data_IF_445180746740
#
_entry.id   IF_445180746740
#
_cell.length_a   1.000
_cell.length_b   1.000
_cell.length_c   1.000
_cell.angle_alpha   90.00
_cell.angle_beta   90.00
_cell.angle_gamma   90.00
#
_symmetry.space_group_name_H-M   'P 1'
#
loop_
_entity.id
_entity.type
_entity.pdbx_description
1 polymer ?
#
# COMPACT_ATOMS: atom_id res chain seq x y z
N UNK A 1 -5.74 67.97 -12.08
CA UNK A 1 -4.26 67.28 -13.36
C UNK A 1 -3.95 66.15 -12.13
N UNK A 2 -4.27 64.37 -12.25
CA UNK A 2 -3.69 63.41 -11.28
C UNK A 2 -3.03 62.74 -12.27
N UNK A 3 -1.64 62.22 -12.24
CA UNK A 3 -1.05 62.15 -13.31
C UNK A 3 -1.00 60.22 -13.71
N UNK A 4 -0.80 60.22 -14.41
CA UNK A 4 -1.25 58.82 -15.25
C UNK A 4 -1.01 57.45 -14.82
N UNK A 5 0.48 57.52 -14.21
CA UNK A 5 0.90 56.44 -13.55
C UNK A 5 0.11 55.74 -12.30
N UNK A 6 -0.74 56.75 -11.36
CA UNK A 6 -1.70 56.20 -10.64
C UNK A 6 -2.54 55.19 -10.89
N UNK A 7 -3.09 55.12 -12.28
CA UNK A 7 -4.35 54.62 -12.68
C UNK A 7 -3.84 52.94 -13.31
N UNK A 8 -2.38 53.24 -13.79
CA UNK A 8 -2.04 52.14 -14.29
C UNK A 8 -1.50 51.11 -13.00
N UNK A 9 -1.13 51.59 -11.71
CA UNK A 9 -0.84 51.01 -10.55
C UNK A 9 -1.99 50.19 -9.97
N UNK A 10 -3.07 50.87 -10.14
CA UNK A 10 -4.81 50.23 -9.76
C UNK A 10 -5.00 48.96 -10.42
N UNK A 11 -4.82 49.32 -11.82
CA UNK A 11 -4.92 48.39 -12.75
C UNK A 11 -4.37 46.97 -12.64
N UNK A 12 -2.97 47.15 -12.15
CA UNK A 12 -2.06 46.13 -12.26
C UNK A 12 -2.16 45.43 -11.19
N UNK A 13 -2.91 45.88 -10.11
CA UNK A 13 -3.14 45.06 -8.46
C UNK A 13 -5.02 44.56 -8.70
N UNK A 14 -5.62 44.90 -9.83
CA UNK A 14 -6.69 44.61 -9.85
C UNK A 14 -6.93 43.17 -10.76
N UNK A 15 -5.32 43.40 -11.61
CA UNK A 15 -5.57 41.74 -12.54
C UNK A 15 -5.04 40.99 -11.33
N UNK A 16 -3.73 41.27 -10.73
CA UNK A 16 -3.31 40.32 -10.08
C UNK A 16 -4.42 39.76 -8.70
N UNK A 17 -5.39 40.53 -8.75
CA UNK A 17 -6.32 39.96 -7.50
C UNK A 17 -7.50 39.00 -7.83
N UNK A 18 -7.42 39.00 -9.51
CA UNK A 18 -8.61 37.93 -9.59
C UNK A 18 -8.05 36.38 -9.67
N UNK A 19 -6.80 35.94 -9.84
CA UNK A 19 -6.12 34.71 -9.95
C UNK A 19 -6.19 34.53 -8.59
N UNK A 20 -6.12 35.14 -7.51
CA UNK A 20 -6.12 34.61 -5.86
C UNK A 20 -7.77 34.32 -5.21
N UNK A 21 -8.69 34.59 -5.66
CA UNK A 21 -10.20 34.62 -4.93
C UNK A 21 -10.52 33.37 -5.28
N UNK A 22 -10.38 32.85 -6.57
CA UNK A 22 -11.15 31.57 -7.03
C UNK A 22 -9.91 30.26 -6.60
N UNK A 23 -8.83 30.67 -6.15
CA UNK A 23 -8.00 29.34 -5.61
C UNK A 23 -8.87 28.87 -4.14
N UNK A 24 -8.67 29.90 -3.43
CA UNK A 24 -9.51 29.76 -1.74
C UNK A 24 -10.76 29.04 -1.59
N UNK A 25 -11.84 29.27 -2.90
CA UNK A 25 -12.98 28.66 -2.82
C UNK A 25 -13.34 27.11 -3.26
N UNK A 26 -12.28 26.90 -4.29
CA UNK A 26 -11.88 25.49 -4.57
C UNK A 26 -11.15 24.85 -3.88
N UNK A 27 -10.57 25.36 -2.93
CA UNK A 27 -10.54 24.13 -1.52
C UNK A 27 -11.11 23.54 -0.95
N UNK A 28 -12.71 23.76 -1.19
CA UNK A 28 -13.67 23.14 0.04
C UNK A 28 -14.44 22.07 -1.22
N UNK A 29 -13.65 21.48 -2.13
CA UNK A 29 -13.82 20.54 -2.84
C UNK A 29 -13.75 19.06 -2.15
N UNK A 30 -14.37 18.67 -1.35
CA UNK A 30 -13.88 17.37 -0.80
C UNK A 30 -13.46 16.32 -1.63
N UNK A 31 -11.87 16.24 -1.63
CA UNK A 31 -11.35 15.16 -1.80
C UNK A 31 -12.44 13.66 -1.64
N UNK A 32 -12.40 13.21 -2.90
CA UNK A 32 -12.63 11.66 -3.01
C UNK A 32 -11.68 10.69 -3.48
N UNK A 33 -12.11 9.52 -3.47
CA UNK A 33 -10.52 8.81 -3.48
C UNK A 33 -10.70 8.70 -5.58
N UNK A 34 -12.07 8.85 -5.64
CA UNK A 34 -12.57 9.29 -7.65
C UNK A 34 -11.71 10.43 -7.76
N UNK A 35 -11.68 11.35 -6.80
CA UNK A 35 -11.13 12.48 -7.69
C UNK A 35 -9.68 12.76 -7.66
N UNK A 36 -8.85 12.10 -6.36
CA UNK A 36 -7.10 11.79 -6.33
C UNK A 36 -7.30 11.14 -7.48
N UNK A 37 -8.08 9.64 -7.46
CA UNK A 37 -7.30 8.75 -8.94
C UNK A 37 -7.43 9.29 -10.31
N UNK A 38 -8.39 10.42 -10.25
CA UNK A 38 -8.44 11.48 -11.75
C UNK A 38 -7.51 12.53 -11.83
N UNK A 39 -6.63 12.84 -10.62
CA UNK A 39 -5.30 14.26 -10.50
C UNK A 39 -4.10 12.81 -10.77
N UNK A 40 -3.78 11.33 -9.91
CA UNK A 40 -2.97 10.89 -10.11
C UNK A 40 -2.74 10.32 -11.63
N UNK A 41 -4.01 10.24 -12.09
CA UNK A 41 -3.78 9.99 -14.14
C UNK A 41 -3.57 11.27 -14.68
N UNK A 42 -3.77 12.70 -14.47
CA UNK A 42 -4.59 13.84 -15.37
C UNK A 42 -2.79 14.35 -14.93
N UNK A 43 -2.23 14.23 -13.84
CA UNK A 43 -0.98 15.23 -13.75
C UNK A 43 0.09 14.13 -14.03
N UNK A 44 0.71 15.24 -15.31
CA UNK A 44 1.83 14.90 -15.60
C UNK A 44 3.11 15.43 -15.93
N UNK A 45 4.07 14.71 -15.21
CA UNK A 45 5.56 14.97 -14.81
C UNK A 45 6.22 15.37 -16.01
N UNK A 46 7.30 16.36 -16.08
CA UNK A 46 7.43 16.62 -17.66
C UNK A 46 8.93 15.71 -17.52
N UNK A 47 9.61 15.84 -16.55
CA UNK A 47 10.83 15.65 -15.80
C UNK A 47 10.71 15.44 -14.48
N UNK A 48 11.36 14.15 -14.11
CA UNK A 48 11.68 13.62 -13.11
C UNK A 48 12.93 13.25 -12.86
N UNK A 49 14.02 13.58 -11.84
CA UNK A 49 15.46 13.39 -11.87
C UNK A 49 15.25 12.18 -11.48
N UNK A 50 16.78 11.60 -11.77
CA UNK A 50 17.25 10.21 -10.92
C UNK A 50 16.84 10.23 -9.40
N UNK A 51 15.65 9.59 -9.21
CA UNK A 51 15.92 9.41 -7.44
C UNK A 51 16.42 8.07 -6.89
N UNK A 52 17.46 7.76 -7.33
CA UNK A 52 17.98 6.11 -6.76
C UNK A 52 18.43 6.55 -5.47
N UNK A 53 18.50 5.96 -4.45
CA UNK A 53 18.84 6.31 -3.37
C UNK A 53 18.05 6.87 -2.46
N UNK A 54 17.17 7.89 -2.84
CA UNK A 54 15.95 8.70 -2.06
C UNK A 54 15.41 7.67 -1.05
N UNK A 55 15.11 8.29 -0.29
CA UNK A 55 14.28 7.58 0.51
C UNK A 55 13.11 7.87 0.51
N UNK A 56 11.56 7.07 1.19
CA UNK A 56 10.27 7.33 0.94
C UNK A 56 9.31 8.62 1.26
N UNK A 57 10.11 9.45 2.38
CA UNK A 57 10.03 10.67 3.01
C UNK A 57 10.66 11.67 1.59
N UNK A 58 11.70 11.67 1.19
CA UNK A 58 12.19 12.31 0.07
C UNK A 58 11.23 12.36 -1.57
N UNK A 59 10.76 11.63 -1.41
CA UNK A 59 9.59 10.80 -2.55
C UNK A 59 8.58 11.64 -2.14
N UNK A 60 7.90 11.18 -0.76
CA UNK A 60 6.44 11.90 -0.60
C UNK A 60 6.49 13.51 -0.59
N UNK A 61 7.80 14.07 -0.26
CA UNK A 61 7.90 15.62 -0.41
C UNK A 61 7.62 16.42 -2.71
N UNK A 62 8.86 14.87 -3.12
CA UNK A 62 8.66 15.58 -4.20
C UNK A 62 7.05 15.64 -4.87
N UNK A 63 6.88 14.45 -4.55
CA UNK A 63 5.39 13.72 -5.02
C UNK A 63 4.55 14.98 -4.66
N UNK A 64 4.31 15.19 -3.06
CA UNK A 64 3.29 16.67 -2.80
C UNK A 64 3.66 17.83 -3.88
N UNK A 65 4.92 18.27 -4.00
CA UNK A 65 5.60 19.54 -4.86
C UNK A 65 4.80 19.07 -6.48
N UNK A 66 5.24 18.08 -6.70
CA UNK A 66 4.89 18.28 -8.17
C UNK A 66 2.90 18.31 -8.25
N UNK A 67 2.75 17.43 -7.51
CA UNK A 67 1.24 17.22 -7.22
C UNK A 67 0.57 18.70 -7.09
N UNK A 68 1.02 19.58 -5.77
CA UNK A 68 0.45 20.90 -6.29
C UNK A 68 0.94 22.02 -6.93
N UNK A 69 1.93 21.89 -7.64
CA UNK A 69 2.41 22.72 -8.93
C UNK A 69 1.73 22.16 -10.31
N UNK A 70 1.23 21.24 -10.41
CA UNK A 70 0.41 21.12 -11.75
C UNK A 70 -0.95 20.11 -11.39
N UNK A 71 -1.32 21.09 -9.98
CA UNK A 71 -2.42 20.35 -9.86
C UNK A 71 -3.69 21.53 -10.23
N UNK A 72 -4.15 21.72 -11.42
CA UNK A 72 -4.93 23.32 -11.98
C UNK A 72 -6.45 23.44 -10.86
N UNK A 73 -6.44 22.62 -10.01
CA UNK A 73 -7.26 23.00 -8.01
C UNK A 73 -6.44 23.81 -7.33
N UNK A 74 -5.01 23.66 -7.07
CA UNK A 74 -4.11 24.21 -6.02
C UNK A 74 -4.21 23.46 -5.14
N UNK A 75 -5.20 22.47 -4.71
CA UNK A 75 -5.43 21.57 -3.45
C UNK A 75 -4.39 20.85 -3.38
N UNK A 76 -3.98 20.09 -3.80
CA UNK A 76 -2.72 18.99 -4.21
C UNK A 76 -3.33 17.85 -3.46
N UNK A 77 -2.50 16.40 -2.89
CA UNK A 77 -2.73 15.55 -2.96
C UNK A 77 -1.76 15.24 -1.24
N UNK A 78 -3.10 14.41 -0.45
CA UNK A 78 -1.80 14.09 0.82
C UNK A 78 -1.47 13.19 0.93
N UNK A 79 0.09 12.50 1.34
CA UNK A 79 0.36 11.42 1.15
C UNK A 79 0.93 11.04 2.98
N UNK A 80 0.45 9.94 3.08
CA UNK A 80 0.96 9.48 4.57
C UNK A 80 1.07 8.25 4.29
N UNK A 81 2.54 8.11 5.41
CA UNK A 81 3.09 6.57 5.61
C UNK A 81 2.79 6.16 6.90
N UNK A 82 2.13 4.74 6.68
CA UNK A 82 1.62 4.27 7.94
C UNK A 82 2.25 3.13 8.36
N UNK A 83 3.24 3.56 9.40
CA UNK A 83 4.23 2.92 9.90
C UNK A 83 4.20 1.50 10.49
N UNK A 84 2.52 1.24 10.67
CA UNK A 84 1.78 -0.27 11.27
C UNK A 84 1.98 -1.22 9.92
N UNK A 85 2.36 -2.17 10.30
CA UNK A 85 1.64 -3.32 9.67
C UNK A 85 0.69 -4.02 9.50
N UNK A 86 0.03 -4.21 8.69
CA UNK A 86 -1.23 -4.33 8.60
C UNK A 86 -0.80 -6.01 8.97
N UNK A 87 -1.48 -6.78 9.59
CA UNK A 87 -1.40 -8.13 9.31
C UNK A 87 -2.85 -8.61 9.16
N UNK A 88 -3.22 -8.11 7.83
CA UNK A 88 -4.76 -8.84 7.68
C UNK A 88 -4.44 -10.42 8.09
N UNK A 89 -5.60 -11.18 9.14
CA UNK A 89 -5.63 -12.03 9.31
C UNK A 89 -5.67 -13.21 8.35
N UNK A 90 -4.68 -13.80 8.50
CA UNK A 90 -4.57 -15.21 7.59
C UNK A 90 -6.54 -15.55 7.59
N UNK A 91 -6.66 -15.87 6.36
CA UNK A 91 -8.00 -16.37 6.78
C UNK A 91 -8.11 -17.58 7.29
N UNK A 92 -9.04 -17.99 8.36
CA UNK A 92 -9.86 -18.97 9.11
C UNK A 92 -9.08 -19.28 10.69
N UNK A 93 -8.59 -18.50 11.06
CA UNK A 93 -8.27 -18.23 12.78
C UNK A 93 -9.56 -17.60 13.87
N UNK A 94 -10.19 -17.78 13.92
CA UNK A 94 -11.22 -17.22 14.83
C UNK A 94 -10.35 -16.95 16.31
N UNK A 95 -9.17 -16.23 16.41
CA UNK A 95 -8.82 -16.39 17.69
C UNK A 95 -6.95 -15.78 17.72
N UNK A 96 -7.08 -14.47 17.13
CA UNK A 96 -6.38 -13.51 17.01
C UNK A 96 -6.37 -13.27 19.14
N UNK A 97 -5.24 -14.32 20.01
CA UNK A 97 -4.69 -13.85 21.22
C UNK A 97 -4.59 -12.41 21.44
N UNK A 98 -4.86 -11.12 21.84
CA UNK A 98 -3.45 -10.10 22.47
C UNK A 98 -2.34 -10.78 23.18
N UNK A 99 -1.40 -10.79 22.73
CA UNK A 99 0.05 -10.75 22.53
C UNK A 99 0.30 -10.34 24.15
N UNK A 100 0.41 -11.25 24.95
CA UNK A 100 0.12 -10.81 26.56
C UNK A 100 1.99 -10.50 26.96
N UNK A 101 2.29 -9.62 27.52
CA UNK A 101 3.67 -9.66 27.69
C UNK A 101 3.69 -10.99 28.51
N UNK A 102 5.42 -11.41 28.09
CA UNK A 102 6.62 -13.10 28.25
C UNK A 102 6.58 -12.29 29.95
N UNK A 103 5.97 -12.94 30.60
CA UNK A 103 5.69 -13.07 31.96
C UNK A 103 7.25 -14.73 32.17
N UNK A 104 8.29 -14.48 33.18
CA UNK A 104 9.25 -15.20 32.96
C UNK A 104 8.51 -16.88 33.40
N UNK A 105 9.04 -17.83 32.81
CA UNK A 105 8.13 -19.26 32.66
C UNK A 105 9.43 -19.51 33.97
N UNK A 106 9.50 -20.31 34.93
CA UNK A 106 10.68 -20.52 35.99
C UNK A 106 11.01 -22.29 35.11
N UNK A 107 12.46 -22.69 34.80
CA UNK A 107 13.09 -23.63 34.67
C UNK A 107 12.35 -24.71 35.71
N UNK A 108 11.14 -25.82 34.56
CA UNK A 108 11.40 -27.09 35.27
C UNK A 108 12.13 -27.62 35.43
N UNK A 109 12.48 -28.38 36.69
CA UNK A 109 13.71 -28.97 36.91
C UNK A 109 12.77 -30.58 37.14
N UNK A 110 13.58 -31.64 36.19
CA UNK A 110 13.47 -33.01 36.57
C UNK A 110 13.16 -33.73 37.98
N UNK A 111 11.99 -34.20 38.33
CA UNK A 111 12.52 -34.91 39.62
C UNK A 111 13.25 -36.17 40.08
N UNK A 112 13.36 -36.84 38.81
CA UNK A 112 14.19 -37.97 39.42
C UNK A 112 15.56 -36.76 38.89
N UNK A 113 16.04 -36.64 38.38
CA UNK A 113 17.25 -35.83 37.92
C UNK A 113 18.31 -35.05 38.54
N UNK A 114 17.25 -33.88 39.15
CA UNK A 114 17.74 -32.70 39.77
C UNK A 114 18.01 -31.77 38.58
N UNK A 115 18.48 -32.25 37.17
CA UNK A 115 18.99 -31.45 36.36
C UNK A 115 17.71 -30.76 35.51
N UNK A 116 18.11 -29.42 34.87
CA UNK A 116 17.20 -28.86 34.04
C UNK A 116 17.19 -29.30 32.92
N UNK A 117 15.59 -29.54 32.95
CA UNK A 117 15.13 -30.08 31.44
C UNK A 117 15.36 -28.70 31.02
N UNK A 118 16.04 -28.89 29.28
CA UNK A 118 16.15 -28.08 28.27
C UNK A 118 15.19 -28.55 27.41
N UNK A 119 14.11 -27.05 28.25
CA UNK A 119 13.19 -26.10 27.39
C UNK A 119 13.43 -25.93 26.09
N UNK A 120 12.65 -26.39 24.86
CA UNK A 120 12.54 -25.97 23.72
C UNK A 120 13.09 -24.40 24.29
N UNK A 121 13.53 -23.98 23.32
CA UNK A 121 13.74 -22.25 23.85
C UNK A 121 12.65 -22.15 22.53
N UNK A 122 11.50 -21.24 23.48
CA UNK A 122 10.87 -20.86 21.83
C UNK A 122 11.93 -19.72 21.30
N UNK A 123 12.01 -20.34 19.47
CA UNK A 123 12.40 -19.71 18.53
C UNK A 123 12.31 -18.42 18.42
N UNK A 124 13.62 -17.54 18.55
CA UNK A 124 13.72 -16.49 18.69
C UNK A 124 12.84 -15.64 18.02
N UNK A 125 12.32 -14.36 18.79
CA UNK A 125 11.12 -13.92 18.51
C UNK A 125 11.75 -13.43 16.65
N UNK A 126 10.38 -13.81 15.94
CA UNK A 126 10.16 -13.43 14.59
C UNK A 126 10.31 -12.12 14.76
N UNK A 127 11.28 -11.53 14.16
CA UNK A 127 11.34 -10.03 14.30
C UNK A 127 9.72 -9.25 14.41
N UNK A 128 9.98 -8.45 15.39
CA UNK A 128 8.70 -7.57 15.82
C UNK A 128 8.60 -6.83 14.28
N UNK A 129 7.66 -6.99 14.00
CA UNK A 129 7.32 -6.79 12.41
C UNK A 129 7.43 -5.24 12.04
N UNK A 130 9.15 -4.81 11.37
CA UNK A 130 9.32 -3.93 11.67
C UNK A 130 8.36 -2.73 10.70
N UNK A 131 7.78 -1.55 11.09
CA UNK A 131 6.97 -0.74 10.78
C UNK A 131 7.93 -0.24 8.83
N UNK A 132 6.87 0.17 8.45
CA UNK A 132 7.73 1.29 7.23
C UNK A 132 8.25 2.54 8.08
N UNK A 133 9.39 2.33 8.11
CA UNK A 133 10.12 3.80 8.52
C UNK A 133 10.38 4.51 7.25
N UNK A 134 9.83 5.62 7.28
CA UNK A 134 9.94 6.78 5.80
C UNK A 134 11.61 6.83 5.49
N UNK A 135 12.85 7.04 6.21
CA UNK A 135 13.80 7.25 6.22
C UNK A 135 14.87 6.35 5.81
N UNK A 136 14.37 4.59 5.90
CA UNK A 136 15.42 3.59 6.14
C UNK A 136 14.76 3.34 4.53
N UNK A 137 13.53 3.15 4.20
CA UNK A 137 13.04 2.94 2.98
C UNK A 137 13.67 3.89 1.81
N UNK A 138 14.49 3.32 0.86
CA UNK A 138 15.12 3.65 0.16
C UNK A 138 14.47 3.33 -1.50
N UNK A 139 14.96 3.94 -2.53
CA UNK A 139 14.59 3.58 -3.65
C UNK A 139 15.55 2.98 -4.46
N UNK A 140 15.29 2.09 -5.22
CA UNK A 140 16.87 1.43 -5.98
C UNK A 140 16.54 1.06 -7.49
N UNK A 141 17.31 1.68 -8.31
CA UNK A 141 16.85 1.22 -9.66
C UNK A 141 16.28 2.06 -10.52
N UNK A 142 16.06 3.35 -10.10
CA UNK A 142 15.67 4.37 -10.80
C UNK A 142 17.04 5.38 -11.15
N UNK A 143 17.64 4.96 -11.76
CA UNK A 143 18.94 5.75 -12.11
C UNK A 143 18.68 6.32 -13.33
N UNK A 144 17.71 6.22 -13.79
CA UNK A 144 17.45 6.96 -15.38
C UNK A 144 16.73 8.54 -15.27
N UNK A 145 16.63 8.99 -15.15
CA UNK A 145 15.55 10.26 -15.61
C UNK A 145 14.14 9.64 -16.27
N UNK A 146 13.26 10.10 -15.34
CA UNK A 146 11.67 9.37 -15.90
C UNK A 146 11.32 10.57 -17.09
N UNK A 147 10.89 10.83 -18.24
CA UNK A 147 10.08 11.56 -18.77
C UNK A 147 8.66 11.46 -19.27
N UNK A 148 7.86 12.65 -18.84
CA UNK A 148 6.31 12.40 -19.31
C UNK A 148 5.39 11.51 -18.82
N UNK A 149 5.64 11.71 -17.56
CA UNK A 149 5.05 10.13 -16.79
C UNK A 149 4.08 10.80 -16.04
N UNK A 150 3.00 10.09 -15.75
CA UNK A 150 1.97 10.80 -14.70
C UNK A 150 2.17 10.21 -13.53
N UNK A 151 1.66 10.91 -12.44
CA UNK A 151 2.36 11.47 -11.05
C UNK A 151 1.41 9.69 -10.36
N UNK A 152 0.90 9.41 -11.52
CA UNK A 152 0.05 7.47 -10.85
C UNK A 152 1.16 6.64 -11.69
N UNK A 153 2.26 7.40 -12.75
CA UNK A 153 2.72 5.78 -13.36
C UNK A 153 4.26 6.32 -12.37
N UNK A 154 4.35 7.43 -11.86
CA UNK A 154 5.96 7.88 -11.12
C UNK A 154 5.48 7.08 -9.70
N UNK A 155 4.36 7.02 -8.96
CA UNK A 155 4.09 6.14 -7.57
C UNK A 155 4.14 5.00 -7.97
N UNK A 156 3.64 4.43 -9.33
CA UNK A 156 4.00 2.85 -9.73
C UNK A 156 4.91 2.62 -9.63
N UNK A 157 6.14 3.36 -9.91
CA UNK A 157 7.42 2.94 -10.24
C UNK A 157 8.02 3.37 -9.64
N UNK A 158 8.14 4.11 -8.50
CA UNK A 158 8.66 3.99 -6.75
C UNK A 158 8.45 2.91 -6.10
N UNK A 159 6.68 2.93 -6.23
CA UNK A 159 6.31 1.24 -5.24
C UNK A 159 7.08 -0.06 -5.52
N UNK A 160 7.66 -0.23 -6.79
CA UNK A 160 7.95 -1.32 -7.68
C UNK A 160 9.80 -1.34 -7.15
N UNK A 161 10.54 -0.39 -7.02
CA UNK A 161 11.85 0.19 -7.22
C UNK A 161 12.09 0.44 -5.70
N UNK A 162 11.24 0.38 -4.41
CA UNK A 162 11.65 0.16 -2.73
C UNK A 162 12.01 -1.11 -2.50
N UNK A 163 13.06 -0.80 -1.68
CA UNK A 163 14.03 -1.72 -1.32
C UNK A 163 13.37 -2.62 -0.32
N UNK A 164 12.18 -2.53 0.58
CA UNK A 164 10.80 -2.55 1.48
C UNK A 164 9.65 -2.98 0.87
N UNK A 165 8.92 -4.07 0.42
CA UNK A 165 7.82 -4.46 -0.22
C UNK A 165 6.62 -3.37 0.40
N UNK A 166 6.00 -2.51 -0.46
CA UNK A 166 5.34 -1.29 0.35
C UNK A 166 3.82 -1.63 -0.61
N UNK A 167 2.61 -1.29 0.05
CA UNK A 167 1.45 -1.05 -0.31
C UNK A 167 0.91 0.12 -0.75
N UNK A 168 0.16 0.59 -1.37
CA UNK A 168 -0.65 1.62 -1.95
C UNK A 168 -1.93 2.17 -1.67
N UNK A 169 -2.46 2.37 -0.49
CA UNK A 169 -4.14 2.84 -0.58
C UNK A 169 -4.50 4.19 -1.22
N UNK A 170 -5.47 4.40 -1.83
CA UNK A 170 -6.19 5.40 -2.18
C UNK A 170 -6.96 5.51 -1.75
N UNK A 171 -7.32 6.40 -0.72
CA UNK A 171 -8.70 6.50 0.34
C UNK A 171 -8.98 8.13 0.00
N UNK A 172 -10.06 8.49 0.81
CA UNK A 172 -10.82 9.75 0.07
C UNK A 172 -10.02 11.09 0.27
N UNK A 173 -9.30 10.71 1.24
CA UNK A 173 -8.40 11.91 2.07
C UNK A 173 -7.16 12.16 1.65
N UNK A 174 -6.11 10.79 0.97
CA UNK A 174 -5.00 10.61 1.00
C UNK A 174 -4.65 9.46 0.18
N UNK A 175 -3.40 9.60 -0.38
CA UNK A 175 -2.28 8.36 -0.63
C UNK A 175 -1.93 7.91 0.71
N UNK A 176 -1.78 6.42 0.59
CA UNK A 176 -1.52 5.90 2.06
C UNK A 176 -0.69 5.12 1.48
N UNK A 177 0.55 4.65 1.96
CA UNK A 177 1.93 3.61 2.17
C UNK A 177 1.58 3.40 3.39
N UNK A 178 2.25 1.48 2.98
CA UNK A 178 1.78 0.32 4.24
C UNK A 178 2.69 -0.61 3.90
N UNK A 179 3.23 -0.82 5.03
CA UNK A 179 3.70 -2.65 4.53
C UNK A 179 3.39 -3.37 3.52
N UNK A 180 3.82 -4.26 2.64
CA UNK A 180 2.98 -5.50 2.23
C UNK A 180 3.55 -6.59 3.13
N UNK A 181 2.90 -7.65 3.67
CA UNK A 181 3.83 -8.61 3.90
C UNK A 181 4.04 -9.44 2.87
N UNK A 182 5.31 -9.86 2.27
CA UNK A 182 5.22 -11.13 1.26
C UNK A 182 5.16 -12.14 1.50
N UNK A 183 4.99 -12.70 2.77
CA UNK A 183 3.51 -13.62 3.13
C UNK A 183 2.22 -13.79 2.83
N UNK A 184 1.80 -12.60 2.11
CA UNK A 184 0.38 -11.74 1.87
C UNK A 184 0.17 -12.14 0.51
N UNK A 185 0.00 -13.67 0.57
CA UNK A 185 -0.09 -14.11 -0.70
C UNK A 185 -1.42 -13.49 -1.57
N UNK A 186 -1.55 -12.64 -2.89
CA UNK A 186 -2.60 -12.62 -3.06
C UNK A 186 -3.74 -13.88 -3.42
N UNK A 187 -4.76 -13.36 -1.80
CA UNK A 187 -5.92 -13.93 -2.54
C UNK A 187 -6.39 -13.74 -3.41
N UNK A 188 -6.75 -14.95 -4.53
CA UNK A 188 -7.54 -14.94 -5.79
C UNK A 188 -8.90 -15.81 -5.24
N UNK A 189 -10.45 -14.79 -5.56
CA UNK A 189 -11.72 -15.49 -5.23
C UNK A 189 -11.79 -15.83 -6.49
N UNK A 190 -11.74 -17.29 -6.94
CA UNK A 190 -12.16 -18.19 -8.04
C UNK A 190 -13.63 -18.38 -8.00
N UNK A 191 -15.09 -18.17 -8.72
CA UNK A 191 -16.13 -18.46 -8.82
C UNK A 191 -16.41 -19.82 -9.99
N UNK A 192 -16.66 -20.81 -9.21
CA UNK A 192 -16.95 -22.04 -9.75
C UNK A 192 -18.50 -22.56 -9.74
N UNK A 193 -19.03 -23.02 -10.89
CA UNK A 193 -20.59 -23.58 -10.88
C UNK A 193 -20.12 -24.97 -10.72
N UNK A 194 -20.90 -25.82 -9.01
CA UNK A 194 -20.71 -26.86 -8.70
C UNK A 194 -22.25 -27.42 -9.18
N UNK A 195 -22.48 -28.58 -9.15
CA UNK A 195 -23.66 -28.88 -9.62
C UNK A 195 -23.87 -29.82 -8.10
N UNK A 196 -24.54 -29.23 -7.14
CA UNK A 196 -24.98 -29.79 -5.60
C UNK A 196 -24.81 -31.05 -5.62
N UNK A 197 -25.52 -31.91 -6.32
CA UNK A 197 -25.55 -33.52 -5.75
C UNK A 197 -24.72 -34.37 -6.53
N UNK A 198 -23.72 -33.89 -7.16
CA UNK A 198 -22.55 -34.37 -7.23
C UNK A 198 -21.18 -33.96 -6.46
N UNK A 199 -21.18 -32.63 -5.93
CA UNK A 199 -20.35 -32.28 -5.19
C UNK A 199 -20.13 -32.57 -3.76
N UNK A 200 -21.03 -33.02 -3.13
CA UNK A 200 -21.20 -34.05 -1.98
C UNK A 200 -20.59 -35.29 -1.71
N UNK A 201 -21.04 -35.83 -2.95
CA UNK A 201 -19.76 -37.09 -3.55
C UNK A 201 -18.82 -37.37 -3.86
N UNK A 202 -18.05 -36.50 -4.08
CA UNK A 202 -16.51 -35.84 -4.29
C UNK A 202 -15.85 -35.60 -3.06
N UNK A 203 -16.84 -34.98 -1.88
CA UNK A 203 -16.36 -34.89 -0.61
C UNK A 203 -15.73 -35.46 0.40
N UNK A 204 -16.52 -36.84 0.52
CA UNK A 204 -16.11 -37.90 1.66
C UNK A 204 -15.07 -38.18 1.20
N UNK A 205 -14.18 -37.96 2.17
CA UNK A 205 -12.65 -38.17 2.32
C UNK A 205 -12.75 -40.01 1.79
N UNK A 206 -11.86 -40.27 0.48
CA UNK A 206 -11.52 -41.56 0.69
C UNK A 206 -10.97 -42.42 1.31
N UNK A 207 -11.79 -43.13 2.40
CA UNK A 207 -11.42 -44.13 2.95
C UNK A 207 -10.27 -45.34 2.05
N UNK A 208 -8.96 -45.27 2.86
CA UNK A 208 -7.85 -46.26 2.27
C UNK A 208 -8.86 -47.63 1.11
N UNK A 209 -8.36 -47.29 -0.01
CA UNK A 209 -8.41 -48.55 -0.78
C UNK A 209 -8.82 -48.75 -2.15
N UNK A 210 -7.67 -49.10 -2.83
CA UNK A 210 -7.58 -49.22 -4.10
C UNK A 210 -7.29 -48.47 -5.70
N UNK A 211 -6.01 -48.32 -5.89
CA UNK A 211 -5.39 -47.55 -7.05
C UNK A 211 -6.19 -48.44 -8.68
N UNK A 212 -6.16 -47.28 -9.15
CA UNK A 212 -6.58 -47.40 -10.82
C UNK A 212 -7.43 -48.13 -11.49
N UNK A 213 -8.53 -47.80 -11.98
CA UNK A 213 -9.25 -48.38 -12.69
C UNK A 213 -9.54 -47.17 -14.02
N UNK A 214 -9.19 -47.83 -15.24
CA UNK A 214 -9.84 -46.58 -16.39
C UNK A 214 -11.04 -46.64 -16.65
N UNK A 215 -11.86 -45.26 -16.82
CA UNK A 215 -13.14 -45.43 -16.71
C UNK A 215 -13.72 -46.15 -18.39
N UNK A 216 -15.06 -46.84 -17.88
CA UNK A 216 -15.46 -47.73 -19.09
C UNK A 216 -15.70 -46.18 -20.10
N UNK A 217 -15.32 -46.64 -21.62
CA UNK A 217 -15.94 -45.64 -22.62
C UNK A 217 -17.88 -45.32 -22.78
N UNK A 218 -18.05 -44.54 -22.61
CA UNK A 218 -19.39 -44.18 -23.54
C UNK A 218 -19.75 -44.73 -24.43
N UNK A 219 -20.73 -45.46 -24.81
CA UNK A 219 -21.81 -46.03 -26.17
C UNK A 219 -21.81 -44.46 -26.73
N UNK A 220 -21.53 -44.92 -27.57
CA UNK A 220 -22.08 -43.43 -29.22
C UNK A 220 -22.85 -44.23 -29.38
N UNK A 221 -23.66 -42.45 -29.68
CA UNK A 221 -24.96 -42.18 -30.56
C UNK A 221 -26.00 -42.40 -29.65
#
# INVERSE_FOLDING_TARGET
MIKPVTKLLLLAVLLLGAECLDAAERASVRMSRTRIRQLLSQIVIDEVPAVDGFSLREVAELLDREARRRDPAGVGINFIVNPNIVSLPRGGQPNAVPVQPVVPVPPLIDPNTGLPIPQAQPVAPVNPAKGIDADAVKVKGLTAPLRRVTLGQFLDAVVKSLDTPVRVSIEDYAVVFMHKNPDEQDVFTRTFRANPNTFGQGLTPAGNGQPGGPAPAAPGR
#
